data_IF_618194234271
#
_entry.id   IF_618194234271
#
_cell.length_a   1.000
_cell.length_b   1.000
_cell.length_c   1.000
_cell.angle_alpha   90.00
_cell.angle_beta   90.00
_cell.angle_gamma   90.00
#
_symmetry.space_group_name_H-M   'P 1'
#
loop_
_entity.id
_entity.type
_entity.pdbx_description
1 polymer ?
#
# COMPACT_ATOMS: atom_id res chain seq x y z
N UNK A 1 8.23 -19.24 -11.42
CA UNK A 1 7.43 -18.61 -11.41
C UNK A 1 6.24 -18.59 -12.59
N UNK A 2 5.96 -17.53 -13.81
CA UNK A 2 5.06 -18.16 -14.70
C UNK A 2 4.69 -19.50 -15.06
N UNK A 3 5.58 -20.15 -15.20
CA UNK A 3 5.88 -21.68 -15.11
C UNK A 3 5.10 -22.50 -13.43
N UNK A 4 5.12 -22.22 -13.21
CA UNK A 4 4.98 -22.64 -11.89
C UNK A 4 3.46 -22.09 -11.42
N UNK A 5 3.00 -20.78 -12.16
CA UNK A 5 1.51 -20.18 -11.73
C UNK A 5 0.96 -21.71 -12.77
N UNK A 6 1.46 -21.61 -14.03
CA UNK A 6 0.71 -22.68 -14.74
C UNK A 6 0.17 -23.97 -13.84
N UNK A 7 1.17 -24.90 -13.17
CA UNK A 7 0.78 -26.12 -12.45
C UNK A 7 -0.37 -25.72 -11.36
N UNK A 8 -0.19 -24.40 -10.23
CA UNK A 8 -0.67 -24.36 -9.32
C UNK A 8 -2.65 -24.15 -9.13
N UNK A 9 -2.88 -23.72 -10.42
CA UNK A 9 -3.65 -23.04 -10.64
C UNK A 9 -4.87 -23.96 -11.36
N UNK A 10 -4.69 -24.96 -12.43
CA UNK A 10 -5.93 -25.74 -12.99
C UNK A 10 -6.59 -24.33 -14.23
N UNK A 11 -5.58 -23.59 -14.61
CA UNK A 11 -6.03 -22.73 -15.70
C UNK A 11 -5.90 -23.34 -16.96
N UNK A 12 -7.32 -23.55 -17.80
CA UNK A 12 -7.40 -24.21 -18.89
C UNK A 12 -6.70 -24.12 -20.24
N UNK A 13 -5.98 -25.52 -20.63
CA UNK A 13 -5.15 -24.32 -21.55
C UNK A 13 -5.69 -23.93 -22.58
N UNK A 14 -6.41 -23.76 -23.14
CA UNK A 14 -7.54 -22.47 -23.26
C UNK A 14 -6.78 -20.89 -23.30
N UNK A 15 -7.02 -21.08 -22.01
CA UNK A 15 -6.67 -19.82 -21.60
C UNK A 15 -5.30 -19.35 -21.45
N UNK A 16 -4.21 -20.28 -21.30
CA UNK A 16 -2.84 -20.03 -21.80
C UNK A 16 -2.35 -20.18 -23.25
N UNK A 17 -3.29 -20.76 -24.12
CA UNK A 17 -2.89 -20.68 -25.59
C UNK A 17 -3.48 -19.23 -26.36
N UNK A 18 -4.23 -17.98 -25.22
CA UNK A 18 -4.68 -17.13 -25.83
C UNK A 18 -3.01 -16.14 -25.41
N UNK A 19 -2.34 -16.41 -23.73
CA UNK A 19 -1.41 -15.82 -23.68
C UNK A 19 0.11 -16.19 -24.76
N UNK A 20 -0.44 -17.00 -25.27
CA UNK A 20 1.22 -17.95 -26.11
C UNK A 20 1.60 -17.60 -27.40
N UNK A 21 0.15 -16.79 -28.19
CA UNK A 21 0.60 -16.21 -29.07
C UNK A 21 0.45 -15.14 -29.26
N UNK A 22 1.37 -14.57 -28.65
CA UNK A 22 2.06 -13.46 -28.74
C UNK A 22 3.18 -13.48 -30.05
N UNK A 23 3.47 -13.10 -31.11
CA UNK A 23 4.50 -13.80 -32.30
C UNK A 23 5.71 -13.38 -31.53
N UNK A 24 6.58 -14.62 -31.44
CA UNK A 24 7.86 -14.03 -31.56
C UNK A 24 8.92 -13.60 -32.96
N UNK A 25 7.74 -12.31 -33.31
CA UNK A 25 8.62 -10.88 -33.67
C UNK A 25 8.84 -10.24 -32.53
N UNK A 26 10.42 -9.70 -32.84
CA UNK A 26 10.86 -8.10 -31.23
C UNK A 26 9.44 -7.58 -31.76
N UNK A 27 8.84 -6.99 -30.97
CA UNK A 27 7.94 -6.13 -30.68
C UNK A 27 8.78 -5.04 -30.37
N UNK A 28 8.99 -3.98 -31.43
CA UNK A 28 9.41 -2.60 -30.50
C UNK A 28 8.81 -1.99 -29.34
N UNK A 29 9.39 -1.94 -28.39
CA UNK A 29 8.94 -1.05 -27.22
C UNK A 29 8.28 0.13 -27.39
N UNK A 30 7.64 0.30 -28.33
CA UNK A 30 6.78 1.66 -28.62
C UNK A 30 5.53 1.77 -27.81
N UNK A 31 5.04 0.92 -26.86
CA UNK A 31 3.61 0.77 -26.30
C UNK A 31 3.87 1.62 -25.18
N UNK A 32 5.01 1.93 -25.10
CA UNK A 32 4.86 2.83 -23.91
C UNK A 32 4.21 4.51 -23.70
N UNK A 33 4.22 4.49 -24.79
CA UNK A 33 4.03 6.10 -24.96
C UNK A 33 2.68 6.43 -24.95
N UNK A 34 1.57 4.97 -26.06
CA UNK A 34 0.67 4.77 -26.03
C UNK A 34 -0.13 5.26 -24.30
N UNK A 35 0.28 4.08 -23.83
CA UNK A 35 -0.08 4.07 -22.62
C UNK A 35 -0.17 5.20 -21.57
N UNK A 36 1.45 5.92 -21.44
CA UNK A 36 1.69 7.24 -20.80
C UNK A 36 0.35 7.86 -21.39
N UNK A 37 0.29 8.39 -22.89
CA UNK A 37 -0.84 9.37 -23.17
C UNK A 37 -2.10 8.68 -22.52
N UNK A 38 -2.58 7.78 -22.45
CA UNK A 38 -3.76 7.05 -22.07
C UNK A 38 -4.01 7.21 -20.38
N UNK A 39 -2.73 6.55 -20.11
CA UNK A 39 -2.71 7.19 -18.48
C UNK A 39 -2.53 8.72 -17.83
N UNK A 40 -2.15 10.04 -18.48
CA UNK A 40 -2.05 11.01 -18.56
C UNK A 40 -3.27 11.38 -18.84
N UNK A 41 -4.54 10.96 -19.73
CA UNK A 41 -5.84 11.32 -20.00
C UNK A 41 -6.47 11.08 -18.83
N UNK A 42 -6.02 9.75 -18.48
CA UNK A 42 -7.22 9.79 -17.15
C UNK A 42 -6.77 9.78 -16.43
N UNK A 43 -5.95 10.22 -15.88
CA UNK A 43 -5.07 11.32 -14.95
C UNK A 43 -5.74 12.81 -14.96
N UNK A 44 -5.85 13.09 -15.63
CA UNK A 44 -6.75 14.84 -16.51
C UNK A 44 -7.87 14.35 -16.32
N UNK A 45 -8.92 13.89 -16.70
CA UNK A 45 -10.17 13.43 -16.59
C UNK A 45 -10.54 13.56 -14.99
N UNK A 46 -9.69 12.79 -13.98
CA UNK A 46 -9.95 12.89 -13.07
C UNK A 46 -9.82 14.36 -12.29
N UNK A 47 -8.71 14.89 -12.54
CA UNK A 47 -8.19 16.02 -12.32
C UNK A 47 -9.42 17.04 -12.58
N UNK A 48 -9.93 17.25 -13.68
CA UNK A 48 -11.04 17.85 -15.05
C UNK A 48 -12.28 17.56 -13.68
N UNK A 49 -12.72 16.37 -13.39
CA UNK A 49 -13.86 16.34 -12.54
C UNK A 49 -13.62 16.89 -10.99
N UNK A 50 -12.82 16.85 -10.73
CA UNK A 50 -12.39 17.50 -9.17
C UNK A 50 -12.31 18.81 -9.40
N UNK A 51 -12.20 19.51 -10.38
CA UNK A 51 -12.10 20.77 -10.55
C UNK A 51 -13.48 21.24 -10.62
N UNK A 52 -14.14 20.23 -11.70
CA UNK A 52 -15.65 20.78 -11.57
C UNK A 52 -16.64 20.66 -11.01
N UNK A 53 -16.36 19.90 -9.82
CA UNK A 53 -17.27 19.42 -8.36
C UNK A 53 -16.79 21.04 -7.33
N UNK A 54 -15.72 21.38 -7.54
CA UNK A 54 -15.58 22.31 -6.69
C UNK A 54 -16.06 24.06 -7.10
N UNK A 55 -16.16 23.72 -8.42
CA UNK A 55 -16.62 25.29 -9.16
C UNK A 55 -18.05 24.90 -8.99
N UNK A 56 -18.94 23.70 -9.18
CA UNK A 56 -20.58 23.51 -8.67
C UNK A 56 -20.56 23.85 -7.18
N UNK A 57 -19.85 23.09 -6.64
CA UNK A 57 -19.77 23.56 -4.86
C UNK A 57 -20.06 25.15 -4.69
N UNK A 58 -18.86 25.84 -5.25
CA UNK A 58 -18.33 27.05 -4.81
C UNK A 58 -19.86 27.92 -5.52
N UNK A 59 -20.34 27.58 -6.60
CA UNK A 59 -21.36 28.05 -7.34
C UNK A 59 -22.76 28.24 -6.95
N UNK A 60 -22.84 26.38 -5.83
CA UNK A 60 -24.32 26.36 -5.23
C UNK A 60 -24.24 27.22 -3.85
N UNK A 61 -23.02 27.26 -3.41
CA UNK A 61 -22.79 28.02 -2.24
C UNK A 61 -23.08 29.77 -2.37
N UNK A 62 -22.54 30.24 -3.78
CA UNK A 62 -22.80 31.85 -4.26
C UNK A 62 -24.42 31.88 -4.58
N UNK A 63 -24.86 30.80 -5.01
CA UNK A 63 -25.95 31.00 -5.24
C UNK A 63 -27.17 30.93 -4.11
N UNK A 64 -26.49 30.94 -3.21
CA UNK A 64 -27.40 30.64 -1.70
C UNK A 64 -27.78 29.32 -0.83
N UNK A 65 -26.81 28.71 -0.89
CA UNK A 65 -26.70 27.41 0.49
C UNK A 65 -27.25 28.42 1.63
N UNK A 66 -27.24 29.52 1.73
CA UNK A 66 -27.70 30.00 2.93
C UNK A 66 -29.57 30.62 3.12
N UNK A 67 -29.85 30.12 1.87
CA UNK A 67 -31.61 30.35 1.74
C UNK A 67 -32.12 28.72 2.54
N UNK A 68 -31.76 28.08 3.68
CA UNK A 68 -32.73 27.65 4.75
C UNK A 68 -33.32 28.94 5.21
N UNK A 69 -34.20 29.74 4.59
CA UNK A 69 -34.99 30.97 5.14
C UNK A 69 -35.81 30.15 5.27
N UNK A 70 -36.27 29.58 6.26
CA UNK A 70 -37.50 29.76 7.77
C UNK A 70 -38.86 29.01 6.62
N UNK A 71 -39.07 27.83 6.73
CA UNK A 71 -40.35 27.46 6.58
C UNK A 71 -41.34 27.79 8.58
N UNK A 72 -41.25 28.65 8.67
CA UNK A 72 -41.95 28.97 10.30
C UNK A 72 -42.24 30.28 9.75
N UNK A 73 -43.73 30.65 10.10
CA UNK A 73 -44.38 32.19 9.96
C UNK A 73 -44.40 32.84 8.81
N UNK A 74 -45.24 33.13 7.96
CA UNK A 74 -46.26 34.29 7.48
C UNK A 74 -47.61 33.28 6.88
N UNK A 75 -48.43 33.30 7.80
CA UNK A 75 -49.54 33.21 7.26
C UNK A 75 -50.05 34.46 7.12
N UNK A 76 -50.91 34.81 6.08
CA UNK A 76 -51.98 36.29 5.94
C UNK A 76 -51.48 37.43 5.76
N UNK A 77 -51.42 38.09 4.56
CA UNK A 77 -52.61 38.97 4.36
C UNK A 77 -52.67 39.06 2.70
N UNK A 78 -53.87 38.78 2.12
CA UNK A 78 -54.26 39.50 0.55
C UNK A 78 -53.32 40.49 0.02
N UNK A 79 -53.40 40.19 -1.20
CA UNK A 79 -54.31 40.56 -2.86
C UNK A 79 -53.38 40.41 -3.75
N UNK A 80 -54.36 40.50 -4.78
CA UNK A 80 -54.29 39.78 -5.88
C UNK A 80 -53.29 41.27 -6.78
N UNK A 81 -52.32 41.52 -7.92
CA UNK A 81 -52.44 41.43 -9.35
C UNK A 81 -51.36 40.92 -10.13
N UNK A 82 -51.76 40.42 -11.46
CA UNK A 82 -51.03 39.67 -12.43
C UNK A 82 -49.61 40.34 -12.53
N UNK A 83 -48.86 39.71 -13.47
CA UNK A 83 -47.53 39.13 -14.11
C UNK A 83 -47.09 38.44 -14.86
N UNK A 84 -48.00 37.62 -15.53
CA UNK A 84 -46.84 36.88 -16.84
C UNK A 84 -45.69 36.35 -16.79
N UNK A 85 -45.63 35.08 -16.74
CA UNK A 85 -44.41 34.33 -17.75
C UNK A 85 -43.31 34.51 -17.58
N UNK A 86 -42.45 34.00 -16.48
CA UNK A 86 -41.14 33.33 -16.77
C UNK A 86 -41.74 32.09 -16.03
N UNK A 87 -41.76 31.08 -16.64
CA UNK A 87 -41.76 29.77 -16.06
C UNK A 87 -40.07 29.15 -16.15
N UNK A 88 -39.63 29.58 -14.86
CA UNK A 88 -38.31 29.34 -14.36
C UNK A 88 -38.29 27.51 -14.58
N UNK A 89 -38.20 27.23 -15.61
CA UNK A 89 -37.58 25.92 -15.37
C UNK A 89 -36.28 25.50 -14.37
N UNK A 90 -36.39 25.49 -13.41
CA UNK A 90 -35.73 25.12 -12.15
C UNK A 90 -35.54 23.86 -12.54
N UNK A 91 -34.01 23.21 -12.84
CA UNK A 91 -33.62 22.00 -12.69
C UNK A 91 -33.92 21.65 -10.79
N UNK A 92 -35.12 20.97 -10.91
CA UNK A 92 -34.51 20.45 -9.56
C UNK A 92 -33.29 20.35 -9.09
N UNK A 93 -33.13 20.27 -7.83
CA UNK A 93 -31.48 20.66 -7.45
C UNK A 93 -31.55 18.63 -6.44
N UNK A 94 -32.53 17.94 -6.38
CA UNK A 94 -32.80 16.79 -6.12
C UNK A 94 -32.15 15.79 -7.65
N UNK A 95 -32.13 16.21 -9.00
CA UNK A 95 -31.57 15.52 -10.13
C UNK A 95 -30.22 15.54 -10.02
N UNK A 96 -29.81 16.36 -9.63
CA UNK A 96 -27.89 16.81 -9.51
C UNK A 96 -27.15 16.04 -8.54
N UNK A 97 -28.12 15.55 -7.21
CA UNK A 97 -27.85 14.89 -6.84
C UNK A 97 -27.87 13.25 -7.22
N UNK A 98 -28.44 13.01 -7.60
CA UNK A 98 -28.03 11.64 -8.63
C UNK A 98 -26.90 11.99 -9.77
N UNK A 99 -27.09 12.60 -10.92
CA UNK A 99 -25.73 13.14 -11.34
C UNK A 99 -24.62 12.74 -10.70
N UNK A 100 -24.33 13.38 -9.59
CA UNK A 100 -23.21 13.29 -8.67
C UNK A 100 -22.68 11.81 -8.12
N UNK A 101 -23.93 11.07 -7.92
CA UNK A 101 -23.49 10.08 -7.26
C UNK A 101 -23.43 8.84 -8.14
N UNK A 102 -23.75 9.10 -9.85
CA UNK A 102 -23.42 8.48 -11.19
C UNK A 102 -21.78 8.50 -11.53
N UNK A 103 -21.39 10.19 -11.53
CA UNK A 103 -20.29 10.69 -11.41
C UNK A 103 -19.46 10.16 -10.74
N UNK A 104 -19.84 10.28 -9.30
CA UNK A 104 -18.88 9.68 -8.39
C UNK A 104 -18.23 7.94 -8.46
N UNK A 105 -19.42 7.35 -8.79
CA UNK A 105 -19.60 5.79 -8.91
C UNK A 105 -18.21 5.55 -10.45
N UNK A 106 -18.79 6.07 -11.31
CA UNK A 106 -17.11 6.45 -12.17
C UNK A 106 -16.40 6.41 -11.86
N UNK A 107 -16.09 7.80 -11.07
CA UNK A 107 -14.83 8.06 -10.98
C UNK A 107 -14.21 6.88 -9.87
N UNK A 108 -14.44 6.32 -9.46
CA UNK A 108 -14.41 5.62 -8.11
C UNK A 108 -13.32 4.27 -8.79
N UNK A 109 -14.17 3.65 -10.23
CA UNK A 109 -13.83 2.67 -11.06
C UNK A 109 -12.53 3.56 -12.12
N UNK A 110 -12.56 4.45 -12.34
CA UNK A 110 -11.65 4.89 -13.03
C UNK A 110 -10.10 5.17 -11.95
N UNK A 111 -10.30 5.29 -11.02
CA UNK A 111 -9.07 5.23 -10.09
C UNK A 111 -9.13 3.28 -9.83
N UNK A 112 -9.98 2.83 -9.73
CA UNK A 112 -9.55 1.53 -9.86
C UNK A 112 -8.46 0.81 -10.65
N UNK A 113 -9.08 1.34 -12.28
CA UNK A 113 -8.55 0.83 -13.45
C UNK A 113 -7.13 1.93 -13.74
N UNK A 114 -6.89 2.78 -12.61
CA UNK A 114 -5.76 3.71 -12.84
C UNK A 114 -4.58 3.06 -11.93
N UNK A 115 -5.15 2.07 -11.03
CA UNK A 115 -4.20 1.33 -9.75
C UNK A 115 -3.84 -0.17 -10.28
N UNK A 116 -4.77 -0.45 -10.99
CA UNK A 116 -4.68 -1.71 -11.75
C UNK A 116 -3.42 -1.37 -12.90
N UNK A 117 -3.43 -0.36 -13.76
CA UNK A 117 -2.40 0.13 -14.62
C UNK A 117 -0.95 -0.07 -13.60
N UNK A 118 -1.24 0.88 -12.48
CA UNK A 118 0.11 1.46 -11.60
C UNK A 118 0.69 -0.54 -11.76
N UNK A 119 -0.03 -0.92 -10.96
CA UNK A 119 -0.15 -2.40 -10.38
C UNK A 119 0.53 -2.96 -11.80
N UNK A 120 0.25 -3.14 -12.87
CA UNK A 120 0.62 -4.01 -14.24
C UNK A 120 1.78 -3.28 -14.26
N UNK A 121 2.08 -1.86 -14.38
CA UNK A 121 3.73 -1.48 -14.56
C UNK A 121 4.63 -1.54 -13.85
N UNK A 122 4.29 -1.63 -12.39
CA UNK A 122 5.50 -1.73 -11.71
C UNK A 122 6.19 -3.80 -11.93
N UNK A 123 5.06 -4.79 -12.53
CA UNK A 123 5.31 -5.72 -12.36
C UNK A 123 5.90 -5.99 -13.59
N UNK A 124 5.97 -5.26 -14.67
CA UNK A 124 6.73 -4.92 -15.75
C UNK A 124 7.90 -4.63 -15.79
N UNK A 125 8.32 -3.82 -14.78
CA UNK A 125 9.55 -3.08 -14.59
C UNK A 125 10.51 -4.43 -13.25
N UNK A 126 9.92 -4.69 -12.65
CA UNK A 126 10.23 -6.32 -11.69
C UNK A 126 10.74 -7.14 -12.25
N UNK A 127 9.65 -7.97 -13.65
CA UNK A 127 10.18 -8.46 -14.67
C UNK A 127 11.66 -8.40 -15.31
N UNK A 128 12.01 -7.15 -15.58
CA UNK A 128 13.14 -6.45 -16.24
C UNK A 128 14.10 -6.57 -15.43
N UNK A 129 14.26 -6.05 -14.36
CA UNK A 129 14.98 -5.98 -13.18
C UNK A 129 15.29 -7.28 -12.71
N UNK A 130 14.16 -8.35 -12.27
CA UNK A 130 14.86 -9.72 -11.54
C UNK A 130 15.22 -10.87 -12.54
N UNK A 131 15.74 -10.44 -14.00
CA UNK A 131 16.42 -11.41 -15.47
C UNK A 131 17.64 -11.99 -14.32
N UNK A 132 17.80 -11.11 -14.04
CA UNK A 132 19.63 -11.28 -13.29
C UNK A 132 19.57 -12.41 -12.16
N UNK A 133 18.57 -12.63 -11.36
CA UNK A 133 18.46 -12.32 -10.06
C UNK A 133 18.42 -14.34 -10.00
N UNK A 134 19.42 -14.91 -9.28
CA UNK A 134 19.55 -16.14 -9.13
C UNK A 134 18.13 -17.02 -8.69
N UNK A 135 17.53 -18.06 -9.24
CA UNK A 135 16.24 -19.30 -9.05
C UNK A 135 16.93 -19.98 -8.07
N UNK A 136 15.88 -19.91 -6.93
CA UNK A 136 16.00 -20.94 -6.04
C UNK A 136 15.06 -21.82 -6.06
N UNK A 137 15.77 -22.76 -5.44
CA UNK A 137 14.96 -24.52 -5.43
C UNK A 137 13.48 -24.38 -5.49
N UNK A 138 12.70 -24.97 -5.54
CA UNK A 138 11.13 -25.37 -5.75
C UNK A 138 10.84 -25.77 -4.03
N UNK A 139 11.79 -27.03 -3.74
CA UNK A 139 11.57 -27.22 -2.35
C UNK A 139 11.92 -25.58 -1.36
N UNK A 140 12.87 -24.83 -1.18
CA UNK A 140 13.11 -23.94 -0.58
C UNK A 140 11.98 -22.80 -0.68
N UNK A 141 11.20 -22.66 -1.45
CA UNK A 141 9.71 -21.84 -1.63
C UNK A 141 8.68 -22.27 -0.73
N UNK A 142 8.82 -23.61 -1.05
CA UNK A 142 7.63 -24.85 -0.73
C UNK A 142 8.07 -24.21 1.02
N UNK A 143 9.22 -24.42 1.94
CA UNK A 143 9.50 -24.54 2.79
C UNK A 143 8.78 -22.40 3.64
N UNK A 144 9.46 -21.78 2.76
CA UNK A 144 9.30 -20.51 2.95
C UNK A 144 7.86 -20.13 3.22
N UNK A 145 7.13 -20.64 2.48
CA UNK A 145 5.52 -20.84 2.84
C UNK A 145 5.05 -21.14 3.22
N UNK A 146 5.33 -22.50 3.71
CA UNK A 146 5.06 -23.16 5.24
C UNK A 146 4.96 -22.71 6.43
N UNK A 147 6.50 -21.78 6.55
CA UNK A 147 7.01 -20.93 7.78
C UNK A 147 6.27 -19.75 7.51
N UNK A 148 6.12 -19.16 6.72
CA UNK A 148 4.56 -18.11 6.46
C UNK A 148 3.32 -18.41 7.07
N UNK A 149 2.86 -19.29 6.63
CA UNK A 149 1.55 -19.72 7.17
C UNK A 149 1.55 -19.85 8.18
N UNK A 150 2.99 -20.46 9.19
CA UNK A 150 2.71 -20.79 10.96
C UNK A 150 2.79 -20.03 11.24
N UNK A 151 3.38 -18.73 10.38
CA UNK A 151 3.61 -17.75 11.83
C UNK A 151 2.35 -16.66 11.79
N UNK A 152 1.58 -16.84 10.60
CA UNK A 152 0.25 -15.67 10.72
C UNK A 152 -0.96 -17.06 11.36
N UNK A 153 -0.89 -18.49 11.17
CA UNK A 153 -1.81 -19.23 12.45
C UNK A 153 -1.56 -18.36 13.64
N UNK A 154 -0.19 -18.45 14.42
CA UNK A 154 0.58 -18.06 15.22
C UNK A 154 -0.04 -16.44 15.68
N UNK A 155 -0.05 -15.80 14.92
CA UNK A 155 -0.56 -14.11 14.89
C UNK A 155 -2.19 -14.18 15.38
N UNK A 156 -2.90 -14.80 14.80
CA UNK A 156 -4.58 -15.24 15.06
C UNK A 156 -4.67 -15.70 15.79
N UNK A 157 -4.20 -16.52 16.70
CA UNK A 157 -4.45 -17.34 17.89
C UNK A 157 -3.95 -16.00 19.05
N UNK A 158 -2.70 -15.53 19.09
CA UNK A 158 -2.30 -14.28 19.99
C UNK A 158 -3.72 -13.19 19.64
N UNK A 159 -4.35 -13.10 18.34
CA UNK A 159 -5.07 -12.02 18.67
C UNK A 159 -6.21 -12.68 19.45
N UNK A 160 -7.25 -13.82 18.56
CA UNK A 160 -8.26 -14.42 19.30
C UNK A 160 -8.28 -13.81 20.92
N UNK A 161 -7.10 -14.86 21.37
CA UNK A 161 -6.89 -14.95 22.81
C UNK A 161 -6.85 -13.17 23.51
N UNK A 162 -6.58 -12.01 22.94
CA UNK A 162 -6.64 -10.55 22.96
C UNK A 162 -8.13 -9.91 23.03
N UNK A 163 -8.54 -10.68 22.16
CA UNK A 163 -10.15 -9.95 21.94
C UNK A 163 -11.06 -11.16 22.97
N UNK A 164 -10.68 -12.28 23.75
CA UNK A 164 -11.16 -12.86 24.61
C UNK A 164 -11.12 -12.30 25.86
N UNK A 165 -9.84 -11.63 26.16
CA UNK A 165 -9.62 -11.16 27.39
C UNK A 165 -9.84 -9.24 27.03
N UNK A 166 -10.36 -9.06 26.03
CA UNK A 166 -11.47 -7.32 25.90
C UNK A 166 -13.20 -7.73 26.69
N UNK A 167 -13.61 -8.99 25.54
CA UNK A 167 -14.93 -9.04 26.06
C UNK A 167 -15.47 -9.81 27.60
N UNK A 168 -14.42 -10.31 28.16
CA UNK A 168 -14.45 -10.44 29.73
C UNK A 168 -14.02 -9.20 30.63
N UNK A 169 -13.63 -8.03 29.62
CA UNK A 169 -13.79 -7.15 30.71
C UNK A 169 -15.15 -5.93 30.33
N UNK A 170 -15.51 -6.46 29.32
CA UNK A 170 -16.65 -6.00 28.69
C UNK A 170 -18.23 -6.17 29.60
N UNK A 171 -18.22 -7.51 29.73
CA UNK A 171 -18.98 -8.22 30.22
C UNK A 171 -19.26 -7.95 32.07
N UNK A 172 -18.10 -7.40 32.25
CA UNK A 172 -18.25 -6.85 33.50
C UNK A 172 -19.13 -5.19 33.72
N UNK A 173 -18.81 -4.48 33.09
CA UNK A 173 -19.64 -2.85 33.40
C UNK A 173 -20.65 -2.93 32.60
N UNK A 174 -21.39 -3.71 31.97
CA UNK A 174 -23.20 -3.81 31.71
C UNK A 174 -24.22 -4.44 32.51
N UNK A 175 -23.55 -4.09 34.10
CA UNK A 175 -24.88 -4.63 34.86
C UNK A 175 -24.82 -3.03 35.68
N UNK A 176 -25.57 -2.40 35.14
CA UNK A 176 -26.30 -0.89 35.53
C UNK A 176 -26.82 -0.27 34.33
N UNK A 177 -28.23 -0.57 34.10
CA UNK A 177 -29.58 0.54 33.70
C UNK A 177 -30.54 -0.36 33.60
N UNK A 178 -31.51 -0.31 33.77
CA UNK A 178 -32.77 -0.33 33.49
C UNK A 178 -34.08 0.68 32.86
N UNK A 179 -35.20 0.70 32.41
CA UNK A 179 -35.93 1.60 32.28
C UNK A 179 -36.03 1.93 30.62
N UNK A 180 -37.08 1.54 29.66
CA UNK A 180 -38.45 1.81 29.82
C UNK A 180 -38.50 2.53 28.54
N UNK A 181 -39.93 2.35 27.90
CA UNK A 181 -41.24 2.93 27.19
C UNK A 181 -40.92 3.29 26.09
N UNK A 182 -41.60 2.49 25.02
CA UNK A 182 -43.21 2.52 24.59
C UNK A 182 -42.90 3.47 23.10
N UNK A 183 -43.59 2.62 22.01
CA UNK A 183 -44.66 3.16 21.01
C UNK A 183 -44.34 4.04 19.95
N UNK A 184 -45.06 3.09 18.44
CA UNK A 184 -45.46 4.26 17.29
C UNK A 184 -44.67 4.43 16.20
N UNK A 185 -45.41 3.17 15.62
CA UNK A 185 -46.06 3.59 13.90
C UNK A 185 -45.06 4.10 12.94
N UNK A 186 -45.65 3.48 11.77
CA UNK A 186 -46.05 3.22 10.82
C UNK A 186 -45.16 4.51 9.92
N UNK A 187 -44.70 4.39 8.67
CA UNK A 187 -44.62 4.72 7.50
C UNK A 187 -43.83 3.98 6.18
N UNK A 188 -44.56 3.37 5.59
CA UNK A 188 -43.89 3.00 4.42
C UNK A 188 -43.99 3.90 3.32
N UNK A 189 -43.22 4.97 3.60
CA UNK A 189 -43.35 5.65 2.16
C UNK A 189 -42.77 5.34 1.03
N UNK A 190 -43.23 3.85 -0.02
CA UNK A 190 -43.07 3.89 -1.41
C UNK A 190 -43.17 4.84 -1.55
N UNK A 191 -42.21 5.86 -2.72
CA UNK A 191 -42.07 7.23 -3.41
C UNK A 191 -41.46 6.30 -4.43
N UNK A 192 -42.30 6.66 -5.90
CA UNK A 192 -42.34 6.82 -7.15
C UNK A 192 -40.83 7.64 -7.66
N UNK A 193 -40.45 6.25 -7.44
CA UNK A 193 -38.36 7.00 -7.62
C UNK A 193 -38.13 6.04 -9.21
N UNK A 194 -38.81 5.18 -9.97
CA UNK A 194 -38.33 4.27 -10.95
C UNK A 194 -38.00 5.02 -12.18
N UNK A 195 -38.70 6.37 -12.78
CA UNK A 195 -38.63 6.65 -13.68
C UNK A 195 -37.03 7.21 -14.46
N UNK A 196 -36.30 7.56 -13.50
CA UNK A 196 -35.35 8.36 -13.85
C UNK A 196 -34.00 7.25 -14.12
N UNK A 197 -34.23 6.01 -13.21
CA UNK A 197 -33.15 4.85 -13.72
C UNK A 197 -33.24 4.19 -14.82
N UNK A 198 -34.42 4.62 -15.08
CA UNK A 198 -34.97 4.17 -16.67
C UNK A 198 -33.67 3.85 -17.98
N UNK A 199 -33.15 5.67 -17.42
CA UNK A 199 -32.38 5.85 -18.81
C UNK A 199 -30.63 5.11 -18.20
N UNK A 200 -30.44 4.64 -17.49
CA UNK A 200 -29.08 3.71 -17.25
C UNK A 200 -29.31 2.57 -17.89
N UNK A 201 -29.51 2.53 -19.00
CA UNK A 201 -29.42 0.83 -19.29
C UNK A 201 -29.06 -0.36 -18.46
N UNK A 202 -30.10 -1.31 -18.51
CA UNK A 202 -29.96 -2.47 -17.93
C UNK A 202 -28.55 -2.77 -17.35
N UNK A 203 -27.96 -2.97 -19.66
CA UNK A 203 -26.71 -3.24 -19.37
C UNK A 203 -25.94 -2.74 -18.92
N UNK A 204 -25.50 -1.31 -18.54
CA UNK A 204 -24.83 -0.49 -17.82
C UNK A 204 -24.44 -0.77 -16.31
N UNK A 205 -25.50 -1.13 -15.87
CA UNK A 205 -26.26 -1.93 -14.41
C UNK A 205 -24.87 -3.17 -14.26
N UNK A 206 -25.34 -4.10 -15.49
CA UNK A 206 -24.64 -5.53 -15.52
C UNK A 206 -22.65 -5.11 -15.52
N UNK A 207 -22.83 -4.41 -16.46
CA UNK A 207 -21.41 -3.97 -16.99
C UNK A 207 -20.76 -3.23 -15.77
N UNK A 208 -21.33 -3.05 -14.78
CA UNK A 208 -20.96 -2.16 -13.67
C UNK A 208 -20.84 -3.38 -12.38
N UNK A 209 -21.40 -4.18 -12.36
CA UNK A 209 -20.90 -5.39 -11.75
C UNK A 209 -19.97 -6.40 -11.77
N UNK A 210 -20.13 -6.30 -13.38
CA UNK A 210 -19.09 -7.04 -14.02
C UNK A 210 -17.36 -6.95 -13.41
N UNK A 211 -17.77 -5.09 -13.67
CA UNK A 211 -15.66 -4.72 -13.36
C UNK A 211 -15.96 -4.97 -11.82
N UNK A 212 -16.43 -4.44 -11.02
CA UNK A 212 -16.15 -4.40 -9.42
C UNK A 212 -15.84 -6.32 -9.45
N UNK A 213 -16.26 -7.01 -9.86
CA UNK A 213 -15.95 -8.31 -9.67
C UNK A 213 -14.63 -8.70 -10.70
N UNK A 214 -14.09 -8.18 -11.85
CA UNK A 214 -12.99 -8.23 -12.02
C UNK A 214 -11.83 -7.79 -11.33
N UNK A 215 -12.00 -6.15 -10.68
CA UNK A 215 -11.31 -5.80 -9.88
C UNK A 215 -11.07 -6.27 -8.71
N UNK A 216 -11.93 -7.45 -7.99
CA UNK A 216 -11.74 -7.90 -6.59
C UNK A 216 -10.93 -9.48 -7.05
N UNK A 217 -11.37 -9.85 -8.30
CA UNK A 217 -10.20 -10.79 -8.47
C UNK A 217 -8.36 -10.85 -8.70
N UNK A 218 -8.49 -9.77 -9.76
CA UNK A 218 -7.37 -8.72 -9.71
C UNK A 218 -6.45 -8.61 -8.68
N UNK A 219 -7.18 -8.08 -7.63
CA UNK A 219 -6.84 -7.55 -6.27
C UNK A 219 -6.30 -8.22 -5.68
N UNK A 220 -7.25 -9.93 -5.05
CA UNK A 220 -6.87 -10.82 -5.07
C UNK A 220 -5.81 -11.59 -5.56
N UNK A 221 -5.26 -11.65 -6.90
CA UNK A 221 -4.66 -12.53 -7.20
C UNK A 221 -3.08 -11.48 -7.16
N UNK A 222 -3.52 -10.14 -7.18
CA UNK A 222 -2.00 -9.41 -6.93
C UNK A 222 -1.26 -10.08 -5.65
N UNK A 223 -2.08 -9.79 -4.44
CA UNK A 223 -1.91 -9.80 -2.89
C UNK A 223 -1.37 -11.93 -3.43
N UNK A 224 -1.64 -12.67 -3.92
CA UNK A 224 -1.00 -13.96 -3.90
C UNK A 224 0.05 -13.71 -4.76
N UNK A 225 0.23 -13.27 -5.86
CA UNK A 225 1.45 -13.06 -6.19
C UNK A 225 2.73 -11.81 -5.26
N UNK A 226 2.31 -10.98 -4.79
CA UNK A 226 2.76 -10.41 -3.85
C UNK A 226 3.44 -11.50 -2.65
N UNK A 227 2.90 -12.13 -1.77
CA UNK A 227 2.95 -13.55 -0.97
C UNK A 227 4.00 -14.08 -1.90
N UNK A 228 4.40 -14.34 -2.77
CA UNK A 228 5.21 -15.52 -3.50
C UNK A 228 6.58 -14.65 -3.78
N UNK A 229 5.99 -13.25 -3.88
CA UNK A 229 7.31 -12.25 -4.30
C UNK A 229 8.09 -12.57 -2.71
N UNK A 230 7.35 -12.12 -1.46
CA UNK A 230 7.47 -12.14 -0.40
C UNK A 230 8.88 -13.62 0.10
N UNK A 231 7.74 -14.66 -0.05
CA UNK A 231 8.67 -15.83 0.45
C UNK A 231 9.54 -15.98 -0.81
N UNK A 232 9.83 -15.31 -1.82
CA UNK A 232 11.29 -15.64 -2.50
C UNK A 232 12.38 -14.56 -2.17
N UNK A 233 11.57 -13.59 -1.98
CA UNK A 233 12.69 -12.41 -1.01
C UNK A 233 13.44 -13.25 0.29
N UNK A 234 12.45 -13.77 0.62
CA UNK A 234 12.72 -14.43 2.24
C UNK A 234 14.19 -15.37 1.81
N UNK A 235 13.74 -16.42 0.90
CA UNK A 235 14.66 -17.68 0.90
C UNK A 235 16.22 -16.80 0.16
N UNK A 236 16.56 -15.51 -0.63
CA UNK A 236 17.10 -15.06 -1.29
C UNK A 236 18.37 -14.76 -0.34
N UNK A 237 17.37 -14.02 0.56
CA UNK A 237 18.21 -13.55 1.78
C UNK A 237 18.29 -14.18 3.07
N UNK A 238 17.99 -15.46 2.69
CA UNK A 238 18.09 -17.05 3.97
C UNK A 238 19.68 -17.39 3.24
N UNK A 239 20.12 -17.15 1.73
CA UNK A 239 21.38 -17.42 1.14
C UNK A 239 22.49 -16.93 0.96
N UNK A 240 22.05 -15.01 0.80
CA UNK A 240 22.73 -14.29 0.73
C UNK A 240 23.70 -14.31 1.59
N UNK A 241 25.08 -14.40 1.43
CA UNK A 241 26.05 -14.27 2.90
C UNK A 241 26.93 -12.85 2.62
N UNK A 242 26.80 -12.24 1.03
CA UNK A 242 27.92 -10.96 1.27
C UNK A 242 26.81 -9.77 0.59
N UNK A 243 27.22 -8.57 1.56
CA UNK A 243 26.07 -7.13 1.65
C UNK A 243 25.68 -7.15 0.22
N UNK A 244 27.19 -6.72 -0.67
CA UNK A 244 26.48 -6.78 -1.83
C UNK A 244 25.38 -7.08 -3.04
N UNK A 245 25.83 -8.77 -2.48
CA UNK A 245 24.69 -9.69 -3.67
C UNK A 245 23.40 -8.87 -2.71
N UNK A 246 23.03 -8.74 -1.53
CA UNK A 246 21.91 -8.69 -1.11
C UNK A 246 21.60 -6.83 -1.23
N UNK A 247 22.22 -6.20 -1.40
CA UNK A 247 22.03 -4.78 -2.00
C UNK A 247 21.62 -4.93 -3.09
N UNK A 248 22.27 -5.87 -3.92
CA UNK A 248 21.86 -5.79 -5.87
C UNK A 248 20.72 -6.53 -5.43
N UNK A 249 20.47 -7.43 -5.43
CA UNK A 249 18.58 -7.93 -4.81
C UNK A 249 17.77 -7.03 -3.89
N UNK A 250 17.94 -5.98 -3.11
CA UNK A 250 17.26 -5.38 -2.99
C UNK A 250 16.71 -3.95 -3.99
N UNK A 251 17.90 -3.42 -4.89
CA UNK A 251 17.77 -3.17 -6.04
C UNK A 251 16.87 -2.80 -6.72
N UNK A 252 17.28 -4.91 -7.19
CA UNK A 252 16.55 -5.22 -8.18
C UNK A 252 14.61 -5.50 -7.82
N UNK A 253 14.17 -5.08 -6.68
CA UNK A 253 12.99 -5.03 -5.90
C UNK A 253 12.71 -3.47 -6.07
N UNK A 254 13.17 -2.42 -6.28
CA UNK A 254 13.00 -1.23 -5.78
C UNK A 254 11.68 -1.09 -6.59
N UNK A 255 10.89 -1.34 -7.68
CA UNK A 255 9.84 -1.05 -8.45
C UNK A 255 9.16 -1.73 -7.27
N UNK A 256 8.61 -2.35 -6.62
CA UNK A 256 7.79 -2.47 -5.86
C UNK A 256 7.57 -2.41 -4.67
N UNK A 257 9.11 -1.28 -4.21
CA UNK A 257 9.06 -1.24 -2.78
C UNK A 257 8.01 -0.37 -2.24
N UNK A 258 7.32 0.29 -3.07
CA UNK A 258 6.08 0.93 -2.34
C UNK A 258 4.92 0.16 -1.94
N UNK A 259 4.60 -1.11 -2.68
CA UNK A 259 4.00 -1.63 -2.05
C UNK A 259 3.76 -2.57 -0.65
N UNK A 260 2.73 -1.89 0.00
CA UNK A 260 2.59 -1.87 1.91
C UNK A 260 3.12 -3.47 2.27
N UNK A 261 3.00 -4.73 1.76
CA UNK A 261 3.02 -5.83 1.99
C UNK A 261 4.66 -6.04 1.84
N UNK A 262 5.09 -5.83 0.71
CA UNK A 262 6.34 -6.44 -0.19
C UNK A 262 7.44 -4.86 0.78
N UNK A 263 7.01 -3.98 1.42
CA UNK A 263 7.60 -2.75 1.85
C UNK A 263 8.50 -3.30 3.12
N UNK A 264 7.27 -3.90 4.10
CA UNK A 264 7.76 -4.61 5.38
C UNK A 264 8.87 -5.46 5.19
N UNK A 265 8.14 -6.49 4.40
CA UNK A 265 9.49 -7.45 4.34
C UNK A 265 10.74 -7.22 3.80
N UNK A 266 10.73 -6.44 2.92
CA UNK A 266 11.85 -5.32 2.03
C UNK A 266 12.57 -4.85 3.21
N UNK A 267 12.13 -4.14 4.20
CA UNK A 267 12.69 -3.28 5.10
C UNK A 267 13.45 -4.63 5.97
N UNK A 268 12.81 -5.04 6.30
CA UNK A 268 13.43 -6.53 7.37
C UNK A 268 14.34 -7.38 6.56
N UNK A 269 14.55 -7.32 5.84
CA UNK A 269 15.56 -7.90 5.03
C UNK A 269 16.71 -6.87 4.83
N UNK A 270 16.56 -5.88 4.66
CA UNK A 270 17.62 -4.66 4.69
C UNK A 270 18.32 -4.79 6.21
N UNK A 271 17.03 -4.30 7.09
CA UNK A 271 17.78 -4.65 8.44
C UNK A 271 18.78 -5.72 8.69
N UNK A 272 18.40 -6.92 8.53
CA UNK A 272 18.72 -8.14 9.19
C UNK A 272 20.59 -8.09 8.17
N UNK A 273 20.00 -7.53 6.70
CA UNK A 273 21.37 -7.65 5.92
C UNK A 273 22.65 -6.53 6.78
N UNK A 274 22.23 -5.54 7.29
CA UNK A 274 23.05 -4.51 7.77
C UNK A 274 23.43 -5.12 8.89
N UNK A 275 22.69 -5.77 10.05
CA UNK A 275 23.17 -5.92 11.20
C UNK A 275 24.07 -6.84 11.17
N UNK A 276 24.09 -8.17 10.52
CA UNK A 276 24.37 -9.17 9.91
C UNK A 276 25.67 -8.52 9.56
N UNK A 277 26.31 -7.35 8.71
CA UNK A 277 27.23 -6.92 8.31
C UNK A 277 28.53 -6.25 9.59
N UNK A 278 27.20 -5.72 10.52
CA UNK A 278 28.19 -4.89 11.35
C UNK A 278 28.76 -6.33 12.50
N UNK A 279 27.63 -7.45 12.70
CA UNK A 279 28.06 -8.21 13.58
C UNK A 279 29.30 -8.80 13.21
N UNK A 280 29.42 -9.13 12.04
CA UNK A 280 30.86 -9.63 11.37
C UNK A 280 31.63 -8.54 11.27
N UNK A 281 31.67 -7.68 10.94
CA UNK A 281 32.89 -6.71 11.49
C UNK A 281 33.61 -6.48 12.48
N UNK A 282 32.64 -6.35 13.53
CA UNK A 282 33.01 -6.39 14.90
C UNK A 282 33.33 -7.86 15.08
N UNK A 283 33.27 -9.04 14.88
CA UNK A 283 33.39 -10.26 15.42
C UNK A 283 35.26 -10.74 14.58
N UNK A 284 35.01 -9.70 13.44
CA UNK A 284 36.59 -9.84 12.74
C UNK A 284 37.49 -8.97 13.38
N UNK A 285 36.94 -7.94 13.81
CA UNK A 285 37.93 -6.60 14.35
C UNK A 285 38.42 -7.58 15.96
N UNK A 286 37.46 -7.94 16.68
CA UNK A 286 37.84 -8.60 18.07
C UNK A 286 38.57 -10.25 17.88
N UNK A 287 38.23 -10.63 16.80
CA UNK A 287 39.34 -11.85 16.08
C UNK A 287 40.89 -11.48 16.12
N UNK A 288 41.23 -10.17 15.04
CA UNK A 288 42.40 -9.41 15.08
C UNK A 288 42.88 -9.32 15.96
N UNK A 289 41.96 -8.21 16.80
CA UNK A 289 42.42 -7.61 18.18
C UNK A 289 43.55 -8.85 19.04
N UNK A 290 42.43 -9.65 19.52
CA UNK A 290 42.81 -11.01 20.10
C UNK A 290 44.29 -11.75 19.92
N UNK A 291 44.34 -11.94 18.51
CA UNK A 291 45.60 -12.36 17.87
C UNK A 291 47.05 -11.29 17.89
N UNK A 292 46.17 -9.88 17.72
CA UNK A 292 47.44 -8.69 18.42
C UNK A 292 47.87 -8.60 19.83
N UNK A 293 47.02 -9.33 20.50
CA UNK A 293 47.28 -9.14 22.16
C UNK A 293 48.41 -10.20 22.31
N UNK A 294 47.98 -10.95 21.82
CA UNK A 294 49.27 -12.72 21.66
C UNK A 294 50.60 -12.00 21.59
N UNK A 295 50.44 -11.41 20.26
CA UNK A 295 51.66 -11.16 19.58
C UNK A 295 52.19 -9.83 20.68
N UNK A 296 51.63 -8.96 21.11
CA UNK A 296 52.19 -8.39 22.28
C UNK A 296 53.06 -8.61 23.34
N UNK A 297 52.18 -9.93 24.16
CA UNK A 297 52.25 -10.20 25.21
C UNK A 297 53.79 -11.31 25.40
N UNK A 298 54.13 -11.66 23.36
CA UNK A 298 55.90 -12.00 23.25
C UNK A 298 56.78 -11.41 22.81
N UNK A 299 56.91 -10.81 23.62
CA UNK A 299 58.51 -10.19 23.37
C UNK A 299 59.33 -10.68 22.53
N UNK A 300 59.84 -11.99 22.62
CA UNK A 300 60.39 -12.44 22.01
C UNK A 300 59.47 -12.46 20.16
N UNK A 301 58.49 -12.17 19.94
CA UNK A 301 57.80 -12.10 18.34
C UNK A 301 58.25 -10.28 18.20
N UNK A 302 58.21 -9.65 18.94
CA UNK A 302 58.28 -7.86 19.00
C UNK A 302 59.56 -7.82 18.41
N UNK A 303 61.23 -8.70 18.89
CA UNK A 303 62.34 -8.38 17.96
C UNK A 303 61.87 -9.04 16.73
N UNK A 304 61.37 -9.78 16.26
CA UNK A 304 61.29 -10.68 14.95
C UNK A 304 61.31 -9.50 13.77
N UNK A 305 61.79 -8.81 12.50
CA UNK A 305 62.36 -8.27 11.65
C UNK A 305 61.19 -8.05 10.95
N UNK A 306 60.22 -8.79 11.20
CA UNK A 306 58.81 -9.03 10.36
C UNK A 306 57.63 -8.39 10.87
N UNK A 307 58.02 -7.94 12.76
CA UNK A 307 56.56 -7.90 13.30
C UNK A 307 55.93 -6.23 12.97
N UNK A 308 57.28 -4.93 12.58
CA UNK A 308 56.61 -4.01 11.93
C UNK A 308 55.62 -4.19 10.69
N UNK A 309 56.29 -5.01 9.60
CA UNK A 309 54.89 -5.41 8.88
C UNK A 309 53.76 -5.67 9.25
N UNK A 310 53.45 -7.00 9.87
CA UNK A 310 52.53 -7.35 10.76
C UNK A 310 51.28 -6.39 11.38
N UNK A 311 52.14 -5.68 11.76
CA UNK A 311 51.41 -4.08 12.83
C UNK A 311 50.95 -3.52 11.83
N UNK A 312 51.75 -2.92 10.63
CA UNK A 312 50.89 -1.86 9.88
C UNK A 312 50.05 -2.91 9.20
N UNK A 313 50.08 -4.08 8.97
CA UNK A 313 49.08 -5.01 8.02
C UNK A 313 47.96 -4.79 9.37
N UNK A 314 47.95 -5.11 10.40
CA UNK A 314 46.92 -5.18 11.20
C UNK A 314 46.18 -3.73 11.47
N UNK A 315 46.83 -2.33 11.86
CA UNK A 315 46.70 -1.18 11.81
C UNK A 315 45.92 -0.71 10.73
N UNK A 316 46.37 -1.27 9.47
CA UNK A 316 45.78 -1.25 7.92
C UNK A 316 44.47 -1.61 8.30
N UNK A 317 43.97 -2.81 8.20
CA UNK A 317 42.84 -4.21 8.41
C UNK A 317 42.12 -3.01 9.61
N UNK A 318 42.39 -3.02 10.56
CA UNK A 318 41.55 -2.25 12.18
C UNK A 318 40.91 -1.15 11.88
N UNK A 319 41.79 -0.10 11.09
CA UNK A 319 41.27 1.46 9.30
C UNK A 319 40.32 0.80 9.17
N UNK A 320 40.41 0.17 8.20
CA UNK A 320 39.51 -0.11 7.30
C UNK A 320 37.90 -0.99 7.76
N UNK A 321 38.24 -1.58 8.98
CA UNK A 321 37.04 -2.66 9.30
C UNK A 321 36.26 -1.38 10.11
N UNK A 322 36.60 -0.47 10.67
CA UNK A 322 35.87 0.37 11.62
C UNK A 322 35.24 1.69 10.48
N UNK A 323 36.24 2.00 9.23
CA UNK A 323 35.72 2.91 8.18
C UNK A 323 34.43 2.05 7.63
N UNK A 324 34.21 0.85 7.67
CA UNK A 324 33.69 -0.10 6.57
C UNK A 324 32.38 0.25 8.18
N UNK A 325 32.27 0.30 9.06
CA UNK A 325 31.70 0.34 10.25
C UNK A 325 30.81 1.73 9.94
N UNK A 326 31.34 2.33 10.37
CA UNK A 326 30.94 3.82 9.88
C UNK A 326 30.25 4.30 8.91
N UNK A 327 30.73 3.97 7.81
CA UNK A 327 30.05 3.92 6.16
C UNK A 327 29.06 3.51 6.30
N UNK A 328 28.92 2.15 6.98
CA UNK A 328 27.24 1.59 6.64
C UNK A 328 26.23 2.34 7.90
N UNK A 329 27.07 2.41 9.08
CA UNK A 329 26.10 3.45 9.71
C UNK A 329 25.79 4.46 9.33
N UNK A 330 26.32 5.27 8.53
CA UNK A 330 25.75 6.85 7.89
C UNK A 330 24.93 6.31 7.36
N UNK A 331 24.93 5.57 6.48
CA UNK A 331 24.05 4.94 5.39
C UNK A 331 23.27 4.71 5.91
N UNK A 332 22.93 3.50 6.67
CA UNK A 332 21.83 3.50 7.66
C UNK A 332 20.90 4.59 8.35
N UNK A 333 21.52 5.31 8.68
CA UNK A 333 20.60 6.87 9.60
C UNK A 333 20.26 7.72 8.44
N UNK A 334 21.04 7.61 7.14
CA UNK A 334 20.57 8.52 5.83
C UNK A 334 18.99 8.29 5.47
N UNK A 335 19.01 6.91 5.68
CA UNK A 335 18.30 6.57 5.25
C UNK A 335 16.94 6.08 6.56
N UNK A 336 17.34 5.83 7.63
CA UNK A 336 15.91 6.24 8.53
C UNK A 336 15.87 7.59 8.49
N UNK A 337 16.69 8.87 8.11
CA UNK A 337 16.40 10.69 7.95
C UNK A 337 15.73 10.59 7.65
N UNK A 338 15.19 9.91 5.88
CA UNK A 338 14.94 9.84 4.75
C UNK A 338 12.98 9.18 5.04
N UNK A 339 13.54 8.27 5.73
CA UNK A 339 12.27 7.70 6.08
C UNK A 339 11.11 8.46 7.28
N UNK A 340 12.18 9.33 7.88
CA UNK A 340 11.86 10.35 9.50
C UNK A 340 10.92 11.42 8.30
N UNK A 341 11.83 12.34 7.51
CA UNK A 341 11.15 12.94 6.47
C UNK A 341 9.91 12.61 5.78
N UNK A 342 9.63 11.42 5.57
CA UNK A 342 8.46 10.47 4.97
C UNK A 342 7.36 10.61 5.74
N UNK A 343 7.82 10.73 7.41
CA UNK A 343 6.78 10.28 8.56
C UNK A 343 6.75 11.92 9.11
N UNK A 344 7.34 12.95 8.67
CA UNK A 344 6.66 14.31 8.85
C UNK A 344 6.18 14.86 7.90
N UNK A 345 5.25 13.85 7.05
CA UNK A 345 4.17 14.57 6.21
C UNK A 345 3.30 13.97 6.89
N UNK A 346 2.33 14.64 7.31
CA UNK A 346 1.00 14.57 7.95
C UNK A 346 0.23 13.75 8.67
N UNK A 347 0.71 13.66 9.72
CA UNK A 347 0.40 12.55 10.64
C UNK A 347 -1.52 12.59 11.04
N UNK A 348 -2.06 13.62 10.15
CA UNK A 348 -3.73 13.75 9.99
C UNK A 348 -3.86 13.94 8.78
N UNK A 349 -4.73 12.78 8.27
CA UNK A 349 -4.99 12.01 6.48
C UNK A 349 -6.98 12.83 7.03
N UNK A 350 -7.65 13.79 6.93
CA UNK A 350 -8.72 14.40 6.66
C UNK A 350 -9.64 13.16 5.62
N UNK A 351 -9.90 12.40 6.49
CA UNK A 351 -10.91 10.96 5.42
C UNK A 351 -12.23 11.71 5.47
N UNK A 352 -12.91 12.40 4.30
CA UNK A 352 -14.30 12.87 4.42
C UNK A 352 -14.58 11.54 3.43
N UNK A 353 -15.21 11.09 4.91
CA UNK A 353 -16.64 9.70 4.13
C UNK A 353 -17.50 10.58 4.46
N UNK A 354 -17.86 10.50 2.87
CA UNK A 354 -19.25 11.03 1.95
C UNK A 354 -20.44 10.42 2.42
N UNK A 355 -21.21 11.12 3.62
CA UNK A 355 -22.75 11.09 3.82
C UNK A 355 -23.14 11.86 5.33
N UNK A 356 -22.42 11.88 6.31
CA UNK A 356 -22.84 12.73 7.40
C UNK A 356 -21.43 13.84 7.63
N UNK A 357 -21.67 14.59 8.42
CA UNK A 357 -21.02 15.92 8.07
C UNK A 357 -19.67 15.35 9.89
N UNK A 358 -19.88 14.20 9.98
CA UNK A 358 -18.17 13.66 10.66
C UNK A 358 -17.16 13.55 10.02
N UNK A 359 -16.16 14.83 10.22
CA UNK A 359 -14.92 14.23 9.94
C UNK A 359 -14.42 13.92 10.85
N UNK A 360 -13.84 12.66 10.40
CA UNK A 360 -13.15 11.74 11.01
C UNK A 360 -11.64 11.85 10.70
N UNK A 361 -11.51 12.06 11.97
CA UNK A 361 -9.38 12.16 12.22
C UNK A 361 -9.11 11.09 12.05
N UNK A 362 -8.36 10.56 10.96
CA UNK A 362 -7.70 9.33 11.15
C UNK A 362 -6.47 9.45 11.15
N UNK A 363 -5.51 9.08 12.42
CA UNK A 363 -4.91 8.79 12.60
C UNK A 363 -3.84 8.49 11.53
N UNK A 364 -2.78 8.36 10.51
CA UNK A 364 -1.88 8.23 9.84
C UNK A 364 -0.92 7.39 10.99
N UNK A 365 -1.44 6.15 11.26
CA UNK A 365 -0.76 5.10 12.01
C UNK A 365 -0.71 3.83 11.11
N UNK A 366 0.74 4.63 10.26
CA UNK A 366 1.34 3.86 9.97
C UNK A 366 2.28 2.62 10.37
N UNK A 367 1.97 1.67 10.62
CA UNK A 367 2.59 0.72 11.61
C UNK A 367 4.39 1.06 11.16
N UNK A 368 4.90 1.67 10.94
CA UNK A 368 6.04 2.63 10.18
C UNK A 368 6.52 3.10 11.65
N UNK A 369 5.71 3.37 12.22
CA UNK A 369 6.43 3.94 13.59
C UNK A 369 6.92 2.68 14.58
N UNK A 370 6.10 1.97 14.48
CA UNK A 370 6.10 0.98 15.89
C UNK A 370 7.49 0.37 14.80
N UNK A 371 8.06 -0.10 13.77
CA UNK A 371 8.60 -0.59 13.17
C UNK A 371 9.98 0.00 13.01
N UNK A 372 10.19 1.84 13.06
CA UNK A 372 11.60 2.61 13.51
C UNK A 372 12.21 2.32 14.66
N UNK A 373 10.96 2.20 15.99
CA UNK A 373 11.47 1.98 17.39
C UNK A 373 11.87 0.78 17.61
N UNK A 374 11.47 -0.29 16.69
CA UNK A 374 12.03 -1.51 16.94
C UNK A 374 13.55 -1.47 15.78
N UNK A 375 13.97 -1.07 15.10
CA UNK A 375 15.15 -0.99 14.44
C UNK A 375 15.92 0.43 15.31
N UNK A 376 15.75 1.07 16.01
CA UNK A 376 16.41 1.97 17.03
C UNK A 376 16.97 1.52 17.87
N UNK A 377 16.02 0.57 18.69
CA UNK A 377 16.51 -0.53 19.99
C UNK A 377 18.03 -1.22 19.18
#
# INVERSE_FOLDING_TARGET
IIDDIKENFHLDKRDVKRFREVPKGSIPLETNSINESTFQRLKNCLLLQASYKEIFRTLRDALGGSQMLTSTAFSATSSSTLSETTQASGILMSQDEKIFQHFNEFCRRFEQMLDMTIILNQFSQLITTTVRLPKPKRADLIEAKNIANRADARKREDEEEREEERNDNNNKVENASDEGIDDRGSNAGVTTNDYLTSTVSKTDLELMSIFDLIHKQFTSLTHEIEQLIGAYVNVMFSKTKRTHEGLFILASFEPICERNYLRSILRDAYVNLFLTAIAWSRTLLTKIEQAMNVFKLNQHIITLGNFPIISKLYNRTAKALLVYEQLLLARWKEKIDAWKDHLNANLLCLVNDNEENNKRIKINSIIELFSIFDEVK
#
